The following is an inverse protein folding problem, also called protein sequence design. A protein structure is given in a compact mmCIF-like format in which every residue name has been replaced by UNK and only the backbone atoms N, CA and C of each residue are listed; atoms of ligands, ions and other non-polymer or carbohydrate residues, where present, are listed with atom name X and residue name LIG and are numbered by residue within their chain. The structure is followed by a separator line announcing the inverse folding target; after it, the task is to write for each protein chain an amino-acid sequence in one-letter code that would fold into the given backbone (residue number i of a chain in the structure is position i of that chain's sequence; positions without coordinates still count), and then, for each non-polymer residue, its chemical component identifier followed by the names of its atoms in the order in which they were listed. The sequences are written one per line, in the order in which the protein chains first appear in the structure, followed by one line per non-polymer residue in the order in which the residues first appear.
data_IF_477950431753
#
_entry.id   IF_477950431753
#
_cell.length_a   1.000
_cell.length_b   1.000
_cell.length_c   1.000
_cell.angle_alpha   90.00
_cell.angle_beta   90.00
_cell.angle_gamma   90.00
#
_symmetry.space_group_name_H-M   'P 1'
#
loop_
_entity.id
_entity.type
_entity.pdbx_description
1 polymer ?
#
# COMPACT_ATOMS: atom_id res chain seq x y z
N UNK A 1 48.94 -9.51 -51.33
CA UNK A 1 48.63 -9.05 -50.18
C UNK A 1 47.16 -8.54 -50.26
N UNK A 2 46.66 -9.78 -49.42
CA UNK A 2 45.40 -9.20 -48.60
C UNK A 2 44.84 -8.43 -48.04
N UNK A 3 44.61 -7.15 -47.55
CA UNK A 3 44.00 -6.34 -46.12
C UNK A 3 42.93 -6.96 -45.83
N UNK A 4 42.93 -7.74 -44.82
CA UNK A 4 41.54 -8.20 -44.01
C UNK A 4 41.40 -6.89 -43.07
N UNK A 5 40.53 -5.90 -42.92
CA UNK A 5 39.87 -4.75 -42.13
C UNK A 5 38.97 -5.76 -41.01
N UNK A 6 39.45 -5.77 -39.86
CA UNK A 6 38.85 -6.76 -38.60
C UNK A 6 38.04 -5.38 -37.92
N UNK A 7 36.57 -5.54 -38.22
CA UNK A 7 35.78 -3.82 -37.87
C UNK A 7 35.30 -4.77 -36.13
N UNK A 8 35.76 -3.95 -35.37
CA UNK A 8 35.49 -4.45 -33.93
C UNK A 8 34.60 -3.56 -33.98
N UNK A 9 33.80 -4.19 -33.48
CA UNK A 9 32.29 -3.69 -32.75
C UNK A 9 32.34 -3.72 -30.66
N UNK A 10 32.81 -2.99 -30.84
CA UNK A 10 32.60 -2.25 -29.21
C UNK A 10 31.37 -2.19 -28.37
N UNK A 11 30.70 -2.97 -28.09
CA UNK A 11 29.53 -2.99 -27.71
C UNK A 11 29.82 -2.11 -26.10
N UNK A 12 29.45 -0.74 -26.28
CA UNK A 12 29.29 -0.48 -24.98
C UNK A 12 28.20 -0.74 -24.36
N UNK A 13 28.63 -1.93 -23.28
CA UNK A 13 27.66 -1.96 -21.84
C UNK A 13 27.39 -0.59 -21.48
N UNK A 14 26.53 0.08 -21.60
CA UNK A 14 25.48 1.01 -20.64
C UNK A 14 25.35 -0.03 -19.75
N UNK A 15 25.83 0.44 -18.11
CA UNK A 15 25.58 -0.23 -16.84
C UNK A 15 23.71 0.31 -16.88
N UNK A 16 23.46 -0.73 -16.46
CA UNK A 16 21.84 -0.84 -16.19
C UNK A 16 22.17 -0.75 -14.60
N UNK A 17 21.87 0.70 -14.14
CA UNK A 17 21.69 1.37 -13.31
C UNK A 17 20.14 0.61 -13.00
N UNK A 18 20.30 -0.38 -12.09
CA UNK A 18 19.27 -1.37 -11.20
C UNK A 18 18.98 -0.13 -10.39
N UNK A 19 17.77 0.37 -10.79
CA UNK A 19 17.07 1.07 -9.82
C UNK A 19 17.06 0.41 -8.52
N UNK A 20 17.61 0.52 -7.43
CA UNK A 20 16.62 0.21 -6.27
C UNK A 20 15.79 0.87 -5.70
N UNK A 21 14.90 0.24 -6.09
CA UNK A 21 13.46 0.35 -5.48
C UNK A 21 13.31 0.79 -3.91
N UNK A 22 13.50 1.43 -3.08
CA UNK A 22 13.48 2.03 -1.52
C UNK A 22 11.97 1.12 -1.47
N UNK A 23 12.22 0.34 -0.45
CA UNK A 23 11.34 -0.19 -0.15
C UNK A 23 10.23 0.39 0.51
N UNK A 24 8.98 0.24 0.21
CA UNK A 24 8.43 1.08 0.70
C UNK A 24 7.33 1.39 1.93
N UNK A 25 7.58 2.00 3.16
CA UNK A 25 7.13 2.42 4.48
C UNK A 25 5.82 1.87 4.20
N UNK A 26 5.04 0.72 5.19
CA UNK A 26 3.61 0.50 5.29
C UNK A 26 2.96 1.82 6.17
N UNK A 27 3.95 2.21 6.97
CA UNK A 27 2.97 3.48 8.07
C UNK A 27 3.02 4.63 6.96
N UNK A 28 3.80 5.28 5.89
CA UNK A 28 3.83 5.96 5.21
C UNK A 28 2.34 6.32 4.52
N UNK A 29 2.05 5.02 3.62
CA UNK A 29 0.65 4.34 3.19
C UNK A 29 -0.34 4.39 3.66
N UNK A 30 -0.05 3.73 4.93
CA UNK A 30 -1.44 3.96 5.83
C UNK A 30 -1.77 5.60 6.05
N UNK A 31 -0.89 6.11 6.65
CA UNK A 31 -1.09 7.13 6.66
C UNK A 31 -1.41 8.47 5.87
N UNK A 32 -1.51 8.45 4.50
CA UNK A 32 -1.69 9.10 2.97
C UNK A 32 -2.74 8.16 2.22
N UNK A 33 -3.54 7.43 2.71
CA UNK A 33 -4.78 6.56 2.08
C UNK A 33 -5.54 7.53 1.69
N UNK A 34 -6.18 7.82 0.86
CA UNK A 34 -7.51 8.43 0.46
C UNK A 34 -8.37 7.87 1.04
N UNK A 35 -9.43 7.97 1.86
CA UNK A 35 -10.55 7.31 2.50
C UNK A 35 -11.49 6.92 1.69
N UNK A 36 -12.13 8.50 0.97
CA UNK A 36 -12.82 8.61 -0.10
C UNK A 36 -12.78 7.51 -1.47
N UNK A 37 -11.74 6.70 -1.97
CA UNK A 37 -11.60 5.71 -3.21
C UNK A 37 -11.90 4.73 -2.86
N UNK A 38 -12.12 3.99 -1.62
CA UNK A 38 -12.82 2.81 -1.27
C UNK A 38 -13.87 2.74 -0.67
N UNK A 39 -14.41 1.75 -0.54
CA UNK A 39 -14.87 1.48 0.71
C UNK A 39 -15.04 0.82 2.03
N UNK A 40 -15.25 1.39 2.85
CA UNK A 40 -14.87 0.88 4.45
C UNK A 40 -16.25 1.51 5.24
N UNK A 41 -15.81 1.47 7.13
CA UNK A 41 -16.21 2.24 7.54
C UNK A 41 -16.21 3.75 7.82
N UNK A 42 -15.67 4.41 6.82
CA UNK A 42 -15.77 5.71 6.61
C UNK A 42 -16.45 5.77 5.56
N UNK A 43 -17.17 5.08 4.82
CA UNK A 43 -18.50 5.89 3.99
C UNK A 43 -19.86 6.26 4.25
N UNK A 44 -19.93 5.59 5.68
CA UNK A 44 -20.77 7.03 6.63
C UNK A 44 -20.61 8.28 7.07
N UNK A 45 -19.60 8.37 6.93
CA UNK A 45 -19.47 9.80 7.28
C UNK A 45 -19.06 10.57 6.29
N UNK A 46 -18.68 10.26 4.92
CA UNK A 46 -19.05 11.40 4.17
C UNK A 46 -18.24 12.45 3.78
N UNK A 47 -16.79 12.10 3.96
CA UNK A 47 -15.49 12.92 3.83
C UNK A 47 -15.19 13.99 2.74
N UNK A 48 -15.05 14.46 2.61
CA UNK A 48 -14.58 15.41 1.43
C UNK A 48 -13.61 14.81 0.50
N UNK A 49 -13.78 14.89 -0.88
CA UNK A 49 -12.85 13.91 -1.53
C UNK A 49 -11.06 14.03 -1.50
N UNK A 50 -10.34 13.39 -1.27
CA UNK A 50 -8.79 13.58 -1.07
C UNK A 50 -8.70 13.77 0.90
N UNK A 51 -9.32 13.40 1.85
CA UNK A 51 -9.41 13.33 2.84
C UNK A 51 -8.34 12.15 3.26
N UNK A 52 -7.44 12.09 3.61
CA UNK A 52 -6.29 11.13 4.41
C UNK A 52 -6.87 10.34 5.68
N UNK A 53 -6.11 9.60 5.62
CA UNK A 53 -7.02 8.33 7.09
C UNK A 53 -6.08 9.16 8.20
N UNK A 54 -4.69 9.71 8.01
CA UNK A 54 -4.35 10.24 9.40
C UNK A 54 -5.38 11.94 9.87
N UNK A 55 -5.88 12.25 8.89
CA UNK A 55 -6.90 13.47 8.98
C UNK A 55 -8.45 13.14 9.60
N UNK A 56 -8.77 11.67 9.41
CA UNK A 56 -10.15 11.38 10.15
C UNK A 56 -10.25 10.94 11.18
N UNK A 57 -9.22 11.16 12.40
CA UNK A 57 -9.50 10.94 13.70
C UNK A 57 -8.43 10.87 14.44
N UNK A 58 -8.36 11.02 15.48
CA UNK A 58 -6.68 10.55 16.36
C UNK A 58 -6.30 9.48 16.51
N UNK A 59 -5.29 9.18 15.97
CA UNK A 59 -5.02 7.55 15.95
C UNK A 59 -3.53 7.17 16.57
N UNK A 60 -3.46 6.53 17.00
CA UNK A 60 -2.01 6.01 17.72
C UNK A 60 -1.92 5.12 16.55
N UNK A 61 -0.62 5.71 15.89
CA UNK A 61 -0.22 4.93 14.94
C UNK A 61 1.37 3.96 15.44
N UNK A 62 1.75 2.55 14.49
CA UNK A 62 2.33 1.54 14.78
C UNK A 62 2.89 1.56 13.60
N UNK A 63 3.88 0.76 13.96
CA UNK A 63 4.66 -0.11 12.43
C UNK A 63 5.05 -1.57 12.94
N UNK A 64 5.55 -2.58 12.94
CA UNK A 64 5.86 -3.76 12.73
C UNK A 64 6.16 -4.41 11.18
N UNK A 65 7.57 -4.07 11.17
CA UNK A 65 7.73 -4.92 9.16
C UNK A 65 7.18 -3.87 8.69
N UNK A 66 6.40 -5.11 7.79
CA UNK A 66 5.73 -4.76 6.73
C UNK A 66 4.32 -4.54 7.13
N UNK A 67 4.15 -4.17 8.45
CA UNK A 67 2.28 -4.27 8.75
C UNK A 67 2.56 -2.64 9.63
N UNK A 68 1.89 -2.05 8.97
CA UNK A 68 1.20 -0.29 9.46
C UNK A 68 -0.27 -0.89 10.32
N UNK A 69 -0.31 0.32 11.74
CA UNK A 69 -1.87 0.04 11.93
C UNK A 69 -2.07 1.42 12.45
N UNK A 70 -3.59 1.85 12.74
CA UNK A 70 -4.01 3.08 12.92
C UNK A 70 -5.14 2.68 14.29
N UNK A 71 -4.89 2.71 15.14
CA UNK A 71 -5.63 2.36 16.39
C UNK A 71 -6.31 4.07 16.94
N UNK A 72 -7.32 4.03 16.97
CA UNK A 72 -8.44 5.64 17.54
C UNK A 72 -7.75 4.93 18.90
N UNK A 73 -7.95 6.33 19.59
CA UNK A 73 -7.26 6.90 20.67
C UNK A 73 -8.35 6.29 21.69
N UNK A 74 -9.31 6.18 21.65
CA UNK A 74 -10.09 5.83 22.56
C UNK A 74 -10.39 3.65 22.33
N UNK A 75 -9.76 3.19 21.59
CA UNK A 75 -9.28 1.66 21.45
C UNK A 75 -10.88 1.48 20.38
N UNK A 76 -11.72 1.81 19.91
CA UNK A 76 -12.91 1.63 19.30
C UNK A 76 -12.39 0.93 18.07
N UNK A 77 -11.80 1.24 17.12
CA UNK A 77 -11.29 0.83 15.62
C UNK A 77 -9.97 1.01 15.51
N UNK A 78 -9.41 -0.06 14.86
CA UNK A 78 -7.93 -0.48 14.39
C UNK A 78 -8.37 -0.08 12.89
N UNK A 79 -7.38 0.15 12.15
CA UNK A 79 -7.09 0.07 10.28
C UNK A 79 -5.62 -0.46 10.87
N UNK A 80 -5.47 -1.77 9.96
CA UNK A 80 -3.99 -2.16 9.28
C UNK A 80 -3.97 -2.47 7.61
N UNK A 81 -3.00 -1.91 7.80
CA UNK A 81 -2.10 -2.14 6.13
C UNK A 81 -0.68 -2.70 6.06
N UNK A 82 -1.03 -4.28 5.45
CA UNK A 82 0.32 -5.53 5.41
C UNK A 82 0.80 -5.01 3.87
N UNK A 83 2.12 -5.00 3.70
CA UNK A 83 2.63 -4.78 2.09
C UNK A 83 2.80 -6.11 2.08
N UNK A 84 2.17 -7.06 1.03
CA UNK A 84 2.04 -8.09 0.54
C UNK A 84 3.41 -8.16 -0.62
N UNK A 85 3.36 -7.27 -1.61
CA UNK A 85 4.75 -7.41 -2.61
C UNK A 85 4.49 -5.86 -3.25
N UNK A 86 5.65 -5.40 -3.37
CA UNK A 86 5.82 -4.29 -4.34
C UNK A 86 6.73 -4.23 -5.50
N UNK A 87 6.60 -3.52 -7.22
CA UNK A 87 7.56 -2.97 -7.45
C UNK A 87 8.05 -1.87 -7.64
N UNK A 88 8.73 -1.70 -8.66
CA UNK A 88 9.01 0.32 -8.89
C UNK A 88 7.23 0.67 -9.20
N UNK A 89 6.64 0.23 -9.88
CA UNK A 89 4.93 1.09 -10.01
C UNK A 89 4.28 0.86 -9.34
N UNK A 90 3.87 -0.28 -8.41
CA UNK A 90 2.76 -0.55 -7.87
C UNK A 90 3.18 -1.56 -6.16
N UNK A 91 1.89 -1.22 -5.65
CA UNK A 91 2.07 -2.26 -3.77
C UNK A 91 0.82 -2.97 -4.60
N UNK A 92 1.12 -4.32 -3.58
CA UNK A 92 0.00 -5.02 -3.16
C UNK A 92 -0.18 -5.02 -1.94
N UNK A 93 -1.44 -4.29 -1.57
CA UNK A 93 -1.35 -4.93 0.30
C UNK A 93 -2.82 -5.48 0.54
N UNK A 94 -2.63 -5.82 2.05
CA UNK A 94 -3.78 -6.00 2.61
C UNK A 94 -4.35 -4.68 3.50
N UNK A 95 -5.51 -4.57 3.04
CA UNK A 95 -6.05 -3.65 4.41
C UNK A 95 -7.28 -3.90 5.07
N UNK A 96 -7.08 -3.70 6.52
CA UNK A 96 -8.21 -4.35 7.60
C UNK A 96 -8.38 -3.21 7.94
N UNK A 97 -9.84 -3.31 8.12
CA UNK A 97 -11.57 -2.34 8.43
C UNK A 97 -11.82 -2.83 9.99
N UNK A 98 -11.20 -2.81 11.07
CA UNK A 98 -11.50 -3.59 11.84
C UNK A 98 -12.64 -2.46 13.76
N UNK A 99 -13.96 -3.01 13.96
CA UNK A 99 -14.33 -2.89 15.16
C UNK A 99 -13.70 -3.43 16.06
N UNK A 100 -13.20 -2.55 17.04
CA UNK A 100 -13.11 -3.82 18.27
C UNK A 100 -13.96 -3.67 18.82
N UNK A 101 -14.86 -2.69 19.12
CA UNK A 101 -16.18 -3.02 19.51
C UNK A 101 -17.50 -3.37 18.73
N UNK A 102 -18.13 -4.46 18.41
CA UNK A 102 -18.82 -4.54 18.07
C UNK A 102 -18.23 -6.35 16.98
N UNK A 103 -18.90 -6.28 15.72
CA UNK A 103 -18.59 -7.47 14.63
C UNK A 103 -18.13 -7.31 13.32
N UNK A 104 -17.73 -6.08 13.30
CA UNK A 104 -17.54 -5.78 11.95
C UNK A 104 -15.63 -5.64 11.81
N UNK A 105 -15.56 -6.20 10.53
CA UNK A 105 -14.20 -6.87 10.28
C UNK A 105 -14.46 -7.08 9.27
N UNK A 106 -13.30 -6.54 8.30
CA UNK A 106 -13.19 -6.49 6.53
C UNK A 106 -12.11 -6.49 6.37
N UNK A 107 -11.02 -7.33 5.56
CA UNK A 107 -10.30 -7.75 5.15
C UNK A 107 -10.68 -7.11 3.24
N UNK A 108 -9.62 -6.39 2.63
CA UNK A 108 -9.46 -5.99 1.27
C UNK A 108 -8.29 -5.83 0.66
N UNK A 109 -8.16 -6.48 -0.43
CA UNK A 109 -6.55 -6.27 -1.30
C UNK A 109 -6.57 -5.16 -1.75
N UNK A 110 -5.60 -4.46 -1.73
CA UNK A 110 -5.20 -3.42 -2.67
C UNK A 110 -3.98 -3.21 -3.51
N UNK A 111 -4.65 -2.29 -4.46
CA UNK A 111 -3.68 -1.95 -5.72
C UNK A 111 -3.14 -0.51 -5.59
N UNK A 112 -2.10 0.00 -4.68
CA UNK A 112 -1.82 1.02 -4.87
C UNK A 112 -0.56 1.57 -6.25
N UNK A 113 -1.19 2.41 -6.81
CA UNK A 113 -0.16 3.02 -7.53
C UNK A 113 0.82 3.81 -7.47
N UNK A 114 1.91 3.96 -7.24
CA UNK A 114 3.35 4.58 -7.06
C UNK A 114 2.90 5.85 -7.94
N UNK A 115 2.59 7.12 -7.38
CA UNK A 115 2.49 8.22 -8.21
C UNK A 115 3.72 9.30 -7.98
N UNK A 116 4.22 9.98 -8.94
CA UNK A 116 5.81 10.70 -9.08
C UNK A 116 5.57 11.92 -7.89
N UNK A 117 4.34 12.01 -7.28
CA UNK A 117 3.79 13.29 -6.56
C UNK A 117 3.09 12.56 -4.94
N UNK A 118 3.50 11.80 -3.89
CA UNK A 118 2.72 11.30 -3.14
C UNK A 118 2.41 11.99 -1.95
N UNK A 119 1.67 12.68 -1.85
CA UNK A 119 0.96 13.74 -0.65
C UNK A 119 -0.43 12.78 -0.18
N UNK A 120 -0.83 12.05 -1.52
CA UNK A 120 -1.54 10.91 -0.87
C UNK A 120 -1.48 9.84 -2.11
N UNK A 121 -2.23 8.72 -1.46
CA UNK A 121 -2.49 7.28 -1.86
C UNK A 121 -3.94 7.02 -2.22
N UNK A 122 -4.50 6.73 -3.95
CA UNK A 122 -5.12 6.56 -4.11
C UNK A 122 -5.61 4.61 -4.39
N UNK A 123 -6.31 3.79 -3.83
CA UNK A 123 -6.40 2.52 -4.00
C UNK A 123 -7.91 1.74 -5.14
N UNK A 124 -6.89 1.24 -5.61
CA UNK A 124 -8.00 0.57 -6.51
C UNK A 124 -7.99 -0.60 -5.32
N UNK A 125 -9.47 -1.41 -5.17
CA UNK A 125 -9.70 -2.77 -4.32
C UNK A 125 -9.75 -3.50 -5.58
N UNK A 126 -9.00 -4.91 -5.07
CA UNK A 126 -9.12 -6.04 -6.22
C UNK A 126 -10.05 -6.99 -5.79
N UNK A 127 -10.73 -7.48 -6.92
CA UNK A 127 -12.06 -8.39 -6.74
C UNK A 127 -11.90 -9.85 -6.43
N UNK A 128 -10.47 -10.20 -6.74
CA UNK A 128 -9.88 -11.73 -6.40
C UNK A 128 -9.21 -11.57 -5.03
N UNK A 129 -9.29 -12.84 -4.14
CA UNK A 129 -8.29 -13.09 -3.32
C UNK A 129 -6.84 -13.33 -3.91
N UNK A 130 -5.98 -12.33 -3.08
CA UNK A 130 -5.02 -12.63 -2.76
C UNK A 130 -4.23 -13.03 -1.84
N UNK A 131 -2.96 -14.19 -1.80
CA UNK A 131 -2.31 -14.93 -0.96
C UNK A 131 -2.32 -13.76 0.18
N UNK A 132 -1.89 -13.61 1.66
CA UNK A 132 -2.13 -12.99 2.85
C UNK A 132 -2.58 -11.99 3.00
N UNK A 133 -4.07 -11.95 1.99
CA UNK A 133 -5.46 -11.29 2.34
C UNK A 133 -6.47 -11.42 3.15
N UNK A 134 -6.48 -12.88 2.95
CA UNK A 134 -7.67 -13.68 3.60
C UNK A 134 -8.31 -13.00 4.74
N UNK A 135 -9.58 -13.46 5.07
CA UNK A 135 -10.33 -13.12 5.75
C UNK A 135 -10.19 -14.33 6.80
N UNK A 136 -8.96 -13.96 7.99
CA UNK A 136 -8.71 -14.79 9.05
C UNK A 136 -10.09 -14.46 9.99
N UNK A 137 -10.88 -15.20 10.12
CA UNK A 137 -12.25 -15.12 11.00
C UNK A 137 -11.41 -14.68 12.42
N UNK A 138 -11.85 -13.41 13.58
CA UNK A 138 -11.60 -13.38 14.34
C UNK A 138 -11.73 -15.07 15.06
N UNK A 139 -10.84 -15.42 16.00
CA UNK A 139 -11.17 -16.82 16.80
C UNK A 139 -12.68 -16.70 17.38
N UNK A 140 -13.50 -17.27 16.99
CA UNK A 140 -14.83 -17.62 17.92
C UNK A 140 -14.63 -18.04 19.56
#
# INVERSE_FOLDING_TARGET
MKLFLAVIFSISMIPQTGFSATKTDALTVLKHLDVTTFRSSFGPRHFPKGTLLKDTGDYVFSQEKDRAEATDADGSWTYSLSIISENEKEIVACFVDDAQIGSYYSTSPFLIKKTKNAQAYSVIELEHDIEGCELYPKDQ
#
